data_IF_069430449496
#
_entry.id   IF_069430449496
#
_cell.length_a   1.000
_cell.length_b   1.000
_cell.length_c   1.000
_cell.angle_alpha   90.00
_cell.angle_beta   90.00
_cell.angle_gamma   90.00
#
_symmetry.space_group_name_H-M   'P 1'
#
loop_
_entity.id
_entity.type
_entity.pdbx_description
1 polymer ?
#
# COMPACT_ATOMS: atom_id res chain seq x y z
N UNK A 1 -14.28 -10.59 -3.59
CA UNK A 1 -15.03 -10.87 -2.29
C UNK A 1 -15.63 -12.11 -2.32
N UNK A 2 -16.22 -12.66 -3.41
CA UNK A 2 -16.79 -14.28 -3.53
C UNK A 2 -15.62 -14.83 -2.57
N UNK A 3 -16.52 -15.83 -1.54
CA UNK A 3 -15.70 -16.83 -0.47
C UNK A 3 -15.41 -15.83 1.00
N UNK A 4 -15.47 -14.87 0.87
CA UNK A 4 -14.75 -13.71 2.40
C UNK A 4 -16.03 -13.55 2.94
N UNK A 5 -17.61 -13.69 2.80
CA UNK A 5 -18.71 -13.30 3.86
C UNK A 5 -18.82 -14.70 4.40
N UNK A 6 -19.58 -14.31 5.74
CA UNK A 6 -20.78 -12.56 5.31
C UNK A 6 -19.68 -11.47 6.21
N UNK A 7 -20.00 -10.21 5.69
CA UNK A 7 -19.06 -9.31 5.82
C UNK A 7 -19.79 -8.32 7.02
N UNK A 8 -19.10 -7.68 7.83
CA UNK A 8 -19.47 -6.94 9.12
C UNK A 8 -20.33 -5.93 8.74
N UNK A 9 -21.06 -5.70 9.11
CA UNK A 9 -21.98 -4.27 8.26
C UNK A 9 -21.31 -3.10 8.81
N UNK A 10 -21.94 -2.13 8.07
CA UNK A 10 -21.78 -0.22 8.44
C UNK A 10 -19.77 -0.39 7.87
N UNK A 11 -19.91 -0.64 6.77
CA UNK A 11 -18.61 -0.77 5.98
C UNK A 11 -19.12 -0.42 4.65
N UNK A 12 -19.08 0.79 4.04
CA UNK A 12 -19.23 1.17 2.77
C UNK A 12 -17.77 1.12 1.62
N UNK A 13 -17.90 0.87 0.53
CA UNK A 13 -17.16 0.55 -0.53
C UNK A 13 -17.57 1.96 -1.35
N UNK A 14 -15.85 1.94 -1.84
CA UNK A 14 -15.70 3.26 -3.00
C UNK A 14 -14.65 2.78 -4.10
N UNK A 15 -15.14 3.44 -5.14
CA UNK A 15 -13.79 2.99 -6.06
C UNK A 15 -12.66 3.21 -5.59
N UNK A 16 -11.35 2.72 -5.76
CA UNK A 16 -10.39 3.78 -5.50
C UNK A 16 -9.62 4.57 -6.35
N UNK A 17 -9.36 5.52 -6.18
CA UNK A 17 -8.73 6.81 -7.13
C UNK A 17 -10.12 7.33 -7.89
N UNK A 18 -11.46 7.20 -6.97
CA UNK A 18 -12.61 7.82 -7.81
C UNK A 18 -13.30 8.70 -6.90
N UNK A 19 -12.58 10.21 -6.67
CA UNK A 19 -12.36 11.10 -6.00
C UNK A 19 -14.45 11.78 -6.14
N UNK A 20 -14.51 11.76 -7.19
CA UNK A 20 -15.93 12.13 -7.26
C UNK A 20 -16.98 11.26 -6.26
N UNK A 21 -16.83 9.65 -7.02
CA UNK A 21 -17.64 8.96 -5.96
C UNK A 21 -17.70 8.97 -4.47
N UNK A 22 -15.97 9.02 -3.52
CA UNK A 22 -16.00 9.63 -3.11
C UNK A 22 -16.81 10.77 -1.96
N UNK A 23 -16.70 11.88 -3.16
CA UNK A 23 -17.28 13.09 -2.48
C UNK A 23 -18.71 12.66 -2.46
N UNK A 24 -19.22 12.36 -3.50
CA UNK A 24 -20.72 11.63 -2.94
C UNK A 24 -21.04 11.11 -2.59
N UNK A 25 -20.19 10.06 -1.95
CA UNK A 25 -20.50 9.01 -0.58
C UNK A 25 -20.68 10.00 1.02
N UNK A 26 -19.65 10.65 1.08
CA UNK A 26 -19.17 11.49 2.19
C UNK A 26 -20.39 12.73 2.43
N UNK A 27 -20.99 13.75 1.19
CA UNK A 27 -21.76 14.28 1.30
C UNK A 27 -23.15 13.80 1.41
N UNK A 28 -23.58 12.34 0.76
CA UNK A 28 -24.57 11.38 1.06
C UNK A 28 -24.92 11.01 2.55
N UNK A 29 -23.65 10.75 3.35
CA UNK A 29 -23.48 9.58 4.41
C UNK A 29 -22.41 10.15 5.46
N UNK A 30 -22.06 11.26 5.00
CA UNK A 30 -20.57 11.88 6.53
C UNK A 30 -20.56 11.93 7.63
N UNK A 31 -21.92 12.38 8.10
CA UNK A 31 -22.24 12.60 9.47
C UNK A 31 -22.41 10.48 10.28
N UNK A 32 -22.26 9.95 9.39
CA UNK A 32 -22.29 8.54 9.72
C UNK A 32 -20.93 7.39 9.78
N UNK A 33 -20.01 8.55 8.41
CA UNK A 33 -18.70 7.88 8.55
C UNK A 33 -18.13 8.27 9.50
N UNK A 34 -17.25 7.23 10.41
CA UNK A 34 -16.27 7.42 10.92
C UNK A 34 -14.81 7.72 10.72
N UNK A 35 -14.18 6.64 9.51
CA UNK A 35 -13.48 7.28 9.01
C UNK A 35 -13.15 6.73 7.21
N UNK A 36 -12.02 7.03 6.86
CA UNK A 36 -12.07 6.38 5.54
C UNK A 36 -10.35 5.67 5.42
N UNK A 37 -10.25 4.28 5.48
CA UNK A 37 -9.02 3.18 5.45
C UNK A 37 -9.52 3.06 4.40
N UNK A 38 -8.09 3.36 3.70
CA UNK A 38 -7.13 3.11 2.18
C UNK A 38 -5.78 2.72 2.62
N UNK A 39 -4.97 2.34 1.52
CA UNK A 39 -3.68 1.50 0.98
C UNK A 39 -3.30 3.38 0.27
N UNK A 40 -2.46 3.59 0.39
CA UNK A 40 -1.65 4.39 -0.26
C UNK A 40 -1.75 4.05 -1.71
N UNK A 41 -0.86 3.45 -2.10
CA UNK A 41 -0.81 2.54 -3.58
C UNK A 41 -1.75 1.54 -3.09
N UNK A 42 -2.66 0.82 -4.00
CA UNK A 42 -2.88 -0.55 -3.63
C UNK A 42 -2.00 -1.22 -3.92
N UNK A 43 -1.51 -2.69 -2.94
CA UNK A 43 -0.37 -3.62 -3.61
C UNK A 43 -0.98 -4.56 -3.93
N UNK A 44 -1.64 -5.17 -3.06
CA UNK A 44 -2.25 -6.70 -4.18
C UNK A 44 -3.47 -6.18 -5.48
N UNK A 45 -3.74 -5.15 -5.12
CA UNK A 45 -4.63 -5.28 -6.16
C UNK A 45 -4.27 -5.02 -8.01
N UNK A 46 -2.68 -4.86 -8.00
CA UNK A 46 -1.85 -4.95 -8.64
C UNK A 46 -0.98 -3.28 -8.81
N UNK A 47 -0.67 -2.83 -7.21
CA UNK A 47 0.08 -1.94 -7.57
C UNK A 47 -0.68 -0.64 -8.51
N UNK A 48 -1.47 -0.62 -7.85
CA UNK A 48 -2.68 0.92 -8.42
C UNK A 48 -1.77 1.98 -7.61
N UNK A 49 -1.21 2.65 -8.46
CA UNK A 49 -0.90 4.32 -8.06
C UNK A 49 -2.22 5.47 -8.70
N UNK A 50 -2.20 6.17 -7.39
CA UNK A 50 -3.41 6.88 -7.38
C UNK A 50 -3.15 8.13 -8.62
N UNK A 51 -4.15 9.36 -8.75
CA UNK A 51 -3.79 10.62 -9.36
C UNK A 51 -2.87 11.70 -8.96
N UNK A 52 -2.06 12.10 -9.22
CA UNK A 52 -1.21 13.24 -7.91
C UNK A 52 -1.96 14.02 -7.46
N UNK A 53 -3.34 14.28 -7.71
CA UNK A 53 -4.15 15.50 -7.01
C UNK A 53 -5.45 14.39 -5.63
N UNK A 54 -5.43 13.15 -6.36
CA UNK A 54 -6.17 12.62 -5.13
C UNK A 54 -5.84 12.46 -4.04
N UNK A 55 -4.90 12.62 -3.42
CA UNK A 55 -4.52 12.81 -1.99
C UNK A 55 -4.88 13.78 -1.03
N UNK A 56 -4.85 15.15 -2.20
CA UNK A 56 -4.67 16.21 -1.77
C UNK A 56 -6.40 16.64 -1.72
N UNK A 57 -7.65 15.77 -2.22
CA UNK A 57 -8.35 16.00 -2.49
C UNK A 57 -9.15 15.31 -1.61
N UNK A 58 -8.56 13.58 -1.55
CA UNK A 58 -9.13 13.38 -0.18
C UNK A 58 -9.03 13.29 1.17
N UNK A 59 -7.84 14.55 1.62
CA UNK A 59 -7.20 14.91 2.36
C UNK A 59 -8.09 16.02 3.21
N UNK A 60 -8.86 17.29 2.00
CA UNK A 60 -9.49 18.37 2.13
C UNK A 60 -11.00 17.33 1.93
N UNK A 61 -11.67 16.46 1.34
CA UNK A 61 -12.50 15.82 1.87
C UNK A 61 -13.02 14.86 3.63
N UNK A 62 -12.26 14.83 4.16
CA UNK A 62 -11.92 14.36 4.82
C UNK A 62 -11.89 15.11 6.45
N UNK A 63 -11.18 16.09 6.13
CA UNK A 63 -11.03 17.19 6.93
C UNK A 63 -12.93 18.57 6.86
N UNK A 64 -13.24 18.79 5.86
CA UNK A 64 -14.38 19.32 5.74
C UNK A 64 -15.32 18.29 6.10
N UNK A 65 -15.77 17.03 6.03
CA UNK A 65 -16.26 16.11 6.90
C UNK A 65 -16.28 15.45 8.07
N UNK A 66 -15.27 15.73 8.89
CA UNK A 66 -14.82 15.36 9.90
C UNK A 66 -14.44 13.78 10.03
N UNK A 67 -14.02 13.03 8.66
CA UNK A 67 -13.91 12.05 8.52
C UNK A 67 -12.28 11.48 9.51
N UNK A 68 -12.01 10.59 9.71
CA UNK A 68 -10.44 10.20 9.70
C UNK A 68 -9.73 10.18 8.72
N UNK A 69 -8.81 10.24 8.23
CA UNK A 69 -7.85 9.44 7.72
C UNK A 69 -7.06 8.35 8.09
N UNK A 70 -7.52 6.99 7.55
CA UNK A 70 -6.93 5.79 7.88
C UNK A 70 -6.00 4.76 6.75
N UNK A 71 -4.73 5.27 6.62
CA UNK A 71 -3.95 4.99 5.88
C UNK A 71 -3.48 3.54 6.03
N UNK A 72 -3.49 2.28 5.28
CA UNK A 72 -3.00 0.83 5.42
C UNK A 72 -1.47 1.29 4.71
N UNK A 73 -0.46 1.22 5.58
CA UNK A 73 0.61 1.12 5.02
C UNK A 73 1.26 0.12 5.40
N UNK A 74 0.78 -1.15 5.52
CA UNK A 74 1.60 -2.73 6.30
C UNK A 74 2.31 -3.11 4.75
N UNK A 75 2.03 -2.69 3.50
CA UNK A 75 2.83 -3.14 2.13
C UNK A 75 3.43 -1.91 1.83
N UNK A 76 2.99 -0.37 1.98
CA UNK A 76 3.68 0.74 1.08
C UNK A 76 4.83 0.99 2.18
N UNK A 77 4.70 0.73 3.27
CA UNK A 77 5.45 1.47 4.37
C UNK A 77 6.76 0.93 4.06
N UNK A 78 7.80 1.53 5.44
CA UNK A 78 9.61 1.10 5.45
C UNK A 78 10.28 1.44 4.34
N UNK A 79 9.76 2.38 3.50
CA UNK A 79 10.75 2.40 2.32
C UNK A 79 10.42 1.86 1.17
N UNK A 80 9.54 0.80 1.21
CA UNK A 80 9.38 0.48 0.00
C UNK A 80 9.06 1.11 -0.78
N UNK A 81 8.49 1.84 -1.09
CA UNK A 81 7.74 3.40 -2.02
C UNK A 81 9.04 4.10 -2.37
N UNK A 82 10.01 3.89 -1.73
CA UNK A 82 11.04 5.36 -1.97
C UNK A 82 11.44 6.80 -1.22
N UNK A 83 9.73 6.01 0.06
CA UNK A 83 10.15 7.23 1.47
C UNK A 83 9.74 6.42 2.62
N UNK A 84 9.71 6.17 3.61
CA UNK A 84 10.21 6.21 4.65
C UNK A 84 8.68 5.26 4.87
N UNK A 85 7.39 6.38 4.51
CA UNK A 85 5.97 5.58 4.44
C UNK A 85 5.42 6.60 3.15
N UNK A 86 4.87 5.79 2.26
CA UNK A 86 4.29 5.87 1.14
C UNK A 86 3.33 7.55 0.83
N UNK A 87 2.74 7.74 1.85
CA UNK A 87 1.72 8.83 2.04
C UNK A 87 2.54 10.29 2.43
N UNK A 88 3.91 9.87 2.63
CA UNK A 88 5.16 11.22 2.58
C UNK A 88 5.12 11.28 1.07
N UNK A 89 5.10 10.66 -0.24
CA UNK A 89 5.02 11.08 -1.72
C UNK A 89 4.17 11.67 -2.19
N UNK A 90 2.90 11.72 -1.21
CA UNK A 90 2.18 12.69 -1.52
C UNK A 90 1.62 13.53 -0.81
N UNK A 91 2.54 13.93 0.27
CA UNK A 91 2.49 15.00 0.99
C UNK A 91 1.20 15.40 1.80
N UNK A 92 0.93 14.14 1.80
CA UNK A 92 -1.00 13.95 3.34
C UNK A 92 -0.63 13.31 4.36
N UNK A 93 -0.91 13.64 5.60
CA UNK A 93 -0.78 13.75 7.33
C UNK A 93 -1.41 12.47 7.43
N UNK A 94 -1.85 11.33 7.63
CA UNK A 94 -2.67 10.85 8.11
C UNK A 94 -3.22 10.86 9.32
N UNK A 95 -4.74 10.59 9.83
CA UNK A 95 -4.81 10.79 11.27
C UNK A 95 -4.58 9.25 12.03
N UNK A 96 -4.66 8.17 11.15
CA UNK A 96 -3.86 6.24 11.70
C UNK A 96 -3.17 6.16 10.71
N UNK A 97 -2.52 5.40 10.65
CA UNK A 97 -1.45 4.84 9.94
C UNK A 97 -1.39 3.14 10.61
N UNK A 98 -1.99 2.16 9.79
CA UNK A 98 -1.58 0.85 10.06
C UNK A 98 -0.17 0.36 9.63
N UNK A 99 0.92 -0.42 10.37
CA UNK A 99 2.16 -0.72 10.04
C UNK A 99 2.43 -2.21 10.12
N UNK A 100 2.64 -2.89 9.48
CA UNK A 100 2.99 -4.47 9.33
C UNK A 100 4.15 -4.90 8.24
N UNK A 101 4.13 -5.96 8.33
CA UNK A 101 5.29 -6.80 7.19
C UNK A 101 6.64 -6.25 7.68
N UNK A 102 6.99 -5.15 6.97
CA UNK A 102 8.71 -5.02 6.99
C UNK A 102 8.85 -4.51 8.08
N UNK A 103 7.64 -4.20 9.46
CA UNK A 103 8.04 -3.52 10.53
C UNK A 103 9.00 -4.90 11.43
N UNK A 104 8.41 -5.87 11.34
CA UNK A 104 9.33 -6.87 12.01
C UNK A 104 10.84 -7.50 10.95
N UNK A 105 11.21 -6.30 10.05
CA UNK A 105 12.55 -6.86 9.76
C UNK A 105 13.02 -8.05 8.76
N UNK A 106 11.50 -9.10 8.35
CA UNK A 106 11.86 -10.13 7.99
C UNK A 106 12.14 -11.08 9.14
N UNK A 107 12.36 -10.83 10.01
CA UNK A 107 12.90 -11.60 11.69
C UNK A 107 11.50 -12.37 12.22
N UNK A 108 10.56 -11.09 12.74
CA UNK A 108 9.20 -11.61 13.52
C UNK A 108 7.92 -10.79 12.62
N UNK A 109 7.16 -11.09 12.69
CA UNK A 109 5.55 -10.85 12.42
C UNK A 109 5.48 -9.51 13.55
N UNK A 110 5.38 -8.60 12.99
CA UNK A 110 5.63 -7.06 14.04
C UNK A 110 4.25 -6.01 13.29
N UNK A 111 3.12 -5.68 13.44
CA UNK A 111 2.70 -4.59 13.71
C UNK A 111 2.00 -3.65 14.85
N UNK A 112 1.68 -2.65 14.11
CA UNK A 112 1.45 -1.59 15.21
C UNK A 112 0.46 -0.82 14.39
N UNK A 113 -0.15 -0.12 15.06
CA UNK A 113 -1.29 1.21 14.80
C UNK A 113 -0.30 2.47 15.37
N UNK A 114 -0.16 3.67 14.39
CA UNK A 114 0.06 4.92 14.92
C UNK A 114 -1.12 5.78 14.19
N UNK A 115 -1.02 6.70 14.85
CA UNK A 115 -2.08 7.86 15.19
C UNK A 115 -1.25 9.01 16.01
N UNK A 116 -2.30 10.38 15.55
CA UNK A 116 -2.14 11.74 16.40
C UNK A 116 -2.52 11.34 17.73
N UNK A 117 -2.11 12.00 18.66
CA UNK A 117 -2.81 11.69 19.89
C UNK A 117 -4.24 12.15 20.61
N UNK A 118 -5.21 12.85 19.98
CA UNK A 118 -6.41 12.57 19.62
C UNK A 118 -6.93 11.68 19.51
N UNK A 119 -6.06 11.30 18.11
CA UNK A 119 -7.30 9.81 18.00
C UNK A 119 -6.60 8.71 18.73
N UNK A 120 -5.33 8.44 19.14
CA UNK A 120 -4.76 7.36 20.32
C UNK A 120 -5.74 7.31 21.22
N UNK A 121 -5.33 9.08 21.88
CA UNK A 121 -5.65 9.19 23.32
C UNK A 121 -6.81 8.85 23.75
N UNK A 122 -8.05 8.18 23.01
CA UNK A 122 -9.52 7.49 23.25
C UNK A 122 -8.94 6.23 23.99
N UNK A 123 -7.99 5.65 23.77
CA UNK A 123 -8.07 4.14 24.11
C UNK A 123 -7.40 4.42 25.77
N UNK A 124 -8.35 3.63 26.28
CA UNK A 124 -8.05 3.29 27.90
C UNK A 124 -7.82 2.54 28.28
N UNK A 125 -7.29 1.93 29.12
CA UNK A 125 -7.12 0.84 30.01
C UNK A 125 -7.56 -0.45 29.80
N UNK A 126 -7.69 -1.53 28.84
CA UNK A 126 -8.90 -2.67 28.99
C UNK A 126 -9.72 -2.38 27.52
N UNK A 127 -9.75 -1.50 27.06
CA UNK A 127 -10.59 -1.17 26.06
C UNK A 127 -10.72 -1.78 25.10
N UNK A 128 -9.33 -2.36 24.78
CA UNK A 128 -8.65 -3.15 24.04
C UNK A 128 -7.44 -3.98 24.16
N UNK A 129 -7.26 -5.43 23.76
CA UNK A 129 -6.04 -6.26 23.96
C UNK A 129 -6.00 -7.37 22.65
N UNK A 130 -4.26 -7.53 22.84
CA UNK A 130 -3.77 -8.65 22.56
C UNK A 130 -2.97 -9.64 23.06
N UNK A 131 -3.08 -10.84 22.94
CA UNK A 131 -2.47 -11.67 23.57
C UNK A 131 -1.08 -11.64 23.28
N UNK A 132 -0.46 -11.43 22.38
CA UNK A 132 0.98 -10.84 22.06
C UNK A 132 1.41 -9.06 21.69
N UNK A 133 0.76 -8.72 22.18
CA UNK A 133 0.56 -7.29 22.35
C UNK A 133 1.70 -6.47 23.03
N UNK A 134 2.82 -5.85 22.60
CA UNK A 134 3.59 -5.10 22.96
C UNK A 134 4.57 -6.21 23.52
N UNK A 135 4.50 -7.61 23.65
CA UNK A 135 5.92 -8.39 23.70
C UNK A 135 7.12 -8.01 22.89
N UNK A 136 8.15 -7.88 24.58
CA UNK A 136 9.48 -7.16 24.02
C UNK A 136 10.31 -7.39 23.63
N UNK A 137 10.36 -8.77 22.84
CA UNK A 137 11.30 -9.24 21.40
C UNK A 137 10.72 -8.79 20.50
N UNK A 138 9.35 -8.44 19.94
CA UNK A 138 8.68 -7.63 18.89
C UNK A 138 9.30 -6.18 18.89
N UNK A 139 8.85 -5.40 19.80
CA UNK A 139 9.55 -4.07 20.04
C UNK A 139 10.48 -4.04 19.53
N UNK A 140 11.38 -5.00 20.73
CA UNK A 140 13.05 -4.78 19.85
C UNK A 140 13.26 -5.06 18.65
N UNK A 141 12.59 -5.80 18.02
CA UNK A 141 13.24 -6.09 16.75
C UNK A 141 12.57 -4.97 15.59
N UNK A 142 11.42 -4.48 15.80
CA UNK A 142 10.77 -3.68 14.85
C UNK A 142 11.82 -2.31 15.62
N UNK A 143 11.91 -1.47 16.39
CA UNK A 143 13.06 -0.76 16.73
C UNK A 143 13.93 -0.73 15.88
N UNK A 144 14.95 -2.33 16.27
CA UNK A 144 15.90 -2.16 15.04
C UNK A 144 15.68 -2.47 13.30
N UNK A 145 14.51 -2.52 12.90
CA UNK A 145 14.10 -2.81 11.67
C UNK A 145 14.21 -1.17 11.21
N UNK A 146 13.34 -0.59 12.24
CA UNK A 146 13.49 1.05 12.15
C UNK A 146 14.65 1.77 11.97
N UNK A 147 15.74 1.56 12.60
CA UNK A 147 17.21 2.05 12.41
C UNK A 147 17.51 1.53 11.52
N UNK A 148 17.61 0.40 11.07
CA UNK A 148 18.49 -0.04 9.99
C UNK A 148 18.07 0.50 8.79
N UNK A 149 16.31 0.58 8.68
CA UNK A 149 16.09 1.70 7.70
C UNK A 149 16.56 2.74 7.12
N UNK A 150 16.89 3.57 8.72
CA UNK A 150 17.43 4.94 8.82
C UNK A 150 18.62 5.08 8.49
N UNK A 151 19.69 4.41 8.83
CA UNK A 151 20.95 4.29 9.00
C UNK A 151 21.55 3.74 7.68
N UNK A 152 20.85 2.71 6.85
CA UNK A 152 21.37 1.53 5.66
C UNK A 152 20.79 2.73 4.44
N UNK A 153 19.48 4.16 4.96
CA UNK A 153 18.63 4.85 3.87
C UNK A 153 18.04 4.11 2.55
N UNK A 154 17.53 3.07 3.28
CA UNK A 154 17.05 1.52 2.13
C UNK A 154 15.82 2.60 1.58
N UNK A 155 15.08 3.39 1.98
CA UNK A 155 13.87 4.22 1.38
C UNK A 155 14.81 4.93 0.24
N UNK A 156 15.60 5.69 -0.03
CA UNK A 156 16.66 5.99 -1.04
C UNK A 156 17.38 5.33 -1.93
N UNK A 157 17.97 4.00 -1.48
CA UNK A 157 17.97 3.00 -2.02
C UNK A 157 16.88 2.62 -3.40
N UNK A 158 15.78 2.45 -2.42
CA UNK A 158 14.47 1.81 -2.92
C UNK A 158 14.14 2.51 -4.06
N UNK A 159 14.16 4.08 -3.53
CA UNK A 159 13.81 5.26 -4.66
C UNK A 159 14.97 5.00 -6.07
N UNK A 160 15.88 5.02 -5.77
CA UNK A 160 17.13 4.96 -6.88
C UNK A 160 17.20 3.70 -7.79
N UNK A 161 17.15 2.07 -7.11
CA UNK A 161 16.57 1.18 -7.82
C UNK A 161 15.61 0.96 -8.29
N UNK A 162 14.75 1.48 -7.66
CA UNK A 162 13.30 1.75 -8.51
C UNK A 162 12.71 2.25 -9.74
N UNK A 163 13.81 3.48 -9.49
CA UNK A 163 13.84 3.95 -11.14
C UNK A 163 14.35 3.47 -11.80
N UNK A 164 15.32 2.84 -12.00
CA UNK A 164 16.11 2.01 -12.88
C UNK A 164 15.62 0.53 -13.05
N UNK A 165 14.41 0.06 -12.16
CA UNK A 165 13.40 -0.88 -12.69
C UNK A 165 12.75 -0.40 -13.76
N UNK A 166 12.18 0.42 -12.97
CA UNK A 166 10.68 1.27 -14.03
C UNK A 166 11.66 1.41 -15.64
N UNK A 167 12.95 2.31 -15.25
CA UNK A 167 13.51 2.56 -16.50
C UNK A 167 13.54 1.67 -18.13
N UNK A 168 13.89 0.00 -16.96
CA UNK A 168 13.42 -0.88 -17.98
C UNK A 168 12.38 -1.43 -18.41
N UNK A 169 11.09 -1.12 -17.57
CA UNK A 169 10.36 -1.20 -17.67
C UNK A 169 9.10 -0.74 -19.00
N UNK A 170 9.86 0.50 -18.66
CA UNK A 170 9.20 1.80 -19.65
C UNK A 170 9.80 1.02 -20.95
N UNK A 171 11.50 0.81 -21.14
CA UNK A 171 11.94 0.02 -22.62
C UNK A 171 11.36 -1.06 -22.68
N UNK A 172 11.08 -1.94 -21.94
CA UNK A 172 10.18 -3.36 -22.71
C UNK A 172 8.81 -2.99 -22.82
N UNK A 173 8.15 -2.35 -22.43
CA UNK A 173 6.97 -1.56 -23.00
C UNK A 173 7.22 -0.85 -24.14
N UNK A 174 7.87 -0.29 -24.57
CA UNK A 174 8.29 -0.03 -25.78
C UNK A 174 8.64 -0.61 -27.01
N UNK A 175 9.47 -1.28 -26.76
CA UNK A 175 10.10 -3.06 -27.23
C UNK A 175 8.75 -3.47 -27.77
N UNK A 176 7.92 -4.42 -26.68
CA UNK A 176 6.51 -4.99 -26.80
C UNK A 176 5.21 -4.58 -26.40
N UNK A 177 5.12 -3.13 -27.15
CA UNK A 177 4.01 -2.45 -27.10
C UNK A 177 2.77 -3.70 -27.31
N UNK A 178 2.47 -4.21 -27.96
CA UNK A 178 1.30 -5.55 -28.21
C UNK A 178 1.44 -6.45 -27.14
N UNK A 179 2.43 -6.37 -26.26
CA UNK A 179 2.23 -7.04 -25.03
C UNK A 179 2.47 -6.51 -23.90
N UNK A 180 2.80 -5.65 -23.63
CA UNK A 180 2.96 -4.39 -22.42
C UNK A 180 1.82 -3.58 -22.53
N UNK A 181 0.52 -3.33 -21.70
CA UNK A 181 -0.30 -2.59 -21.50
C UNK A 181 0.39 -1.48 -21.15
N UNK A 182 0.80 -1.58 -19.67
CA UNK A 182 0.60 -0.19 -18.68
C UNK A 182 1.83 -0.98 -17.74
N UNK A 183 2.94 0.34 -17.37
CA UNK A 183 4.12 -0.24 -16.54
C UNK A 183 4.03 1.07 -15.39
N UNK A 184 4.03 0.54 -14.39
CA UNK A 184 3.38 1.44 -12.79
C UNK A 184 3.61 0.97 -11.74
N UNK A 185 4.53 2.23 -10.54
CA UNK A 185 5.10 1.56 -9.37
C UNK A 185 5.84 2.87 -8.96
N UNK A 186 5.84 2.97 -7.48
CA UNK A 186 7.00 4.01 -6.70
C UNK A 186 7.84 3.10 -5.87
N UNK A 187 9.30 3.75 -5.81
CA UNK A 187 10.45 2.67 -5.27
C UNK A 187 10.37 1.56 -5.57
N UNK A 188 11.05 0.26 -5.19
CA UNK A 188 10.47 -0.76 -4.97
C UNK A 188 8.79 -1.68 -5.17
N UNK A 189 7.97 -0.99 -5.09
CA UNK A 189 7.08 -1.22 -5.28
C UNK A 189 6.34 -1.24 -6.33
N UNK A 190 6.90 -2.51 -7.60
CA UNK A 190 6.76 -2.08 -9.34
C UNK A 190 5.64 -3.43 -10.03
N UNK A 191 5.08 -3.08 -10.85
CA UNK A 191 4.61 -3.79 -11.80
C UNK A 191 4.63 -3.57 -13.27
N UNK A 192 4.08 -4.61 -13.94
CA UNK A 192 3.49 -4.31 -15.34
C UNK A 192 2.45 -5.10 -15.60
N UNK A 193 1.42 -4.86 -16.61
CA UNK A 193 0.63 -5.10 -16.83
C UNK A 193 0.56 -5.53 -18.53
N UNK A 194 0.06 -6.83 -18.85
CA UNK A 194 -0.05 -6.98 -19.87
C UNK A 194 -1.13 -7.07 -20.55
N UNK A 195 -1.06 -7.06 -21.89
CA UNK A 195 -2.77 -7.13 -22.38
C UNK A 195 -3.13 -8.37 -22.57
N UNK A 196 -4.68 -9.04 -22.74
CA UNK A 196 -5.27 -9.77 -22.58
C UNK A 196 -4.72 -10.98 -23.47
N UNK A 197 -4.07 -12.07 -23.43
CA UNK A 197 -3.50 -12.95 -24.64
C UNK A 197 -3.60 -14.34 -24.14
N UNK A 198 -4.72 -15.60 -24.32
CA UNK A 198 -5.09 -16.58 -24.05
C UNK A 198 -4.07 -17.79 -24.28
N UNK A 199 -2.87 -17.42 -24.30
CA UNK A 199 -1.30 -17.86 -24.58
C UNK A 199 -0.51 -17.10 -23.70
N UNK A 200 -0.41 -16.65 -22.81
CA UNK A 200 0.78 -15.64 -22.31
C UNK A 200 -0.11 -15.12 -21.11
N UNK A 201 -0.19 -15.24 -19.67
CA UNK A 201 -1.01 -15.14 -18.47
C UNK A 201 0.72 -14.55 -17.55
N UNK A 202 0.08 -13.60 -16.79
CA UNK A 202 1.04 -13.31 -15.50
C UNK A 202 1.76 -14.55 -15.07
N UNK A 203 1.10 -15.43 -14.72
CA UNK A 203 1.29 -16.80 -13.93
C UNK A 203 2.40 -17.68 -14.86
N UNK A 204 2.66 -17.98 -16.30
CA UNK A 204 3.68 -17.97 -16.72
C UNK A 204 4.67 -17.16 -17.46
N UNK A 205 4.55 -16.09 -17.36
CA UNK A 205 5.58 -14.61 -17.61
C UNK A 205 5.86 -14.63 -15.79
N UNK A 206 5.55 -15.11 -14.94
CA UNK A 206 6.31 -15.41 -13.41
C UNK A 206 7.21 -16.49 -13.26
N UNK A 207 6.53 -17.78 -13.65
CA UNK A 207 7.16 -19.08 -14.03
C UNK A 207 8.62 -19.00 -14.89
N UNK A 208 8.65 -18.29 -15.78
CA UNK A 208 9.46 -17.96 -16.81
C UNK A 208 10.93 -16.66 -16.19
N UNK A 209 10.37 -16.00 -15.27
CA UNK A 209 11.48 -14.98 -14.46
C UNK A 209 11.81 -15.55 -13.68
N UNK A 210 11.03 -16.83 -13.14
CA UNK A 210 11.44 -17.19 -11.90
C UNK A 210 13.05 -18.44 -12.43
N UNK A 211 12.37 -19.25 -13.51
CA UNK A 211 13.63 -19.68 -14.49
C UNK A 211 15.22 -18.98 -14.20
N UNK A 212 14.83 -17.96 -14.94
CA UNK A 212 15.80 -16.71 -14.83
C UNK A 212 16.39 -16.52 -13.73
N UNK A 213 16.01 -16.44 -12.68
CA UNK A 213 16.52 -16.28 -11.16
C UNK A 213 15.94 -15.33 -10.12
N UNK A 214 14.63 -14.45 -11.22
CA UNK A 214 13.75 -13.52 -10.81
C UNK A 214 12.49 -14.04 -10.34
N UNK A 215 12.08 -13.79 -8.87
CA UNK A 215 10.97 -13.85 -7.97
C UNK A 215 9.76 -13.19 -8.39
N UNK A 216 8.77 -13.28 -8.93
CA UNK A 216 8.03 -12.05 -8.99
C UNK A 216 6.51 -12.70 -8.86
N UNK A 217 4.86 -12.21 -8.60
CA UNK A 217 4.17 -12.65 -8.12
C UNK A 217 2.76 -11.72 -8.81
N UNK A 218 2.23 -12.84 -9.91
CA UNK A 218 1.69 -12.18 -10.55
C UNK A 218 0.03 -12.03 -9.44
N UNK A 219 -0.69 -10.98 -10.58
CA UNK A 219 -1.60 -10.66 -9.56
C UNK A 219 -2.98 -10.32 -10.79
N UNK A 220 -4.22 -10.31 -10.67
CA UNK A 220 -5.14 -10.38 -11.36
C UNK A 220 -5.08 -10.86 -12.87
N UNK A 221 -4.52 -12.28 -13.56
CA UNK A 221 -4.14 -12.79 -13.96
C UNK A 221 -3.21 -11.83 -15.20
N UNK A 222 -3.12 -10.73 -15.41
CA UNK A 222 -1.93 -9.95 -16.53
C UNK A 222 -0.95 -9.03 -16.02
N UNK A 223 -0.95 -9.07 -14.54
CA UNK A 223 -0.26 -8.45 -14.02
C UNK A 223 0.71 -8.83 -13.57
N UNK A 224 2.08 -8.76 -13.56
CA UNK A 224 3.12 -8.93 -12.60
C UNK A 224 3.82 -8.39 -11.92
N UNK A 225 3.83 -8.02 -10.54
CA UNK A 225 4.22 -7.64 -9.56
C UNK A 225 5.79 -7.98 -9.39
N UNK A 226 6.71 -6.78 -9.24
CA UNK A 226 7.94 -7.25 -8.84
C UNK A 226 8.26 -6.31 -7.33
N UNK A 227 8.86 -6.64 -6.50
CA UNK A 227 8.49 -5.36 -5.06
C UNK A 227 9.58 -6.88 -4.30
#
# INVERSE_FOLDING_TARGET
REGFGPFVPGIELVAFNDIDALTSLFEEKGEKIAAYLVEPIQGEAGVIVPNDDYWTRVRALCDQHNILLALDEVQTGFGRTGANFAHQLFDVKPDLMGCGKAAGGGILPVSFVAGTDEVIGVLTPGSEGSTFGGYPLGAVVGVYAIKVLIEEKLAENAKISGGQLMSHFENMKSEFPDKIKEVRGRGLLTAFEMHDDPKLDGHQVSLELLKNGVYAKETHHSTVRIA
#
